data_IF_335645462689
#
_entry.id   IF_335645462689
#
_cell.length_a   1.000
_cell.length_b   1.000
_cell.length_c   1.000
_cell.angle_alpha   90.00
_cell.angle_beta   90.00
_cell.angle_gamma   90.00
#
_symmetry.space_group_name_H-M   'P 1'
#
loop_
_entity.id
_entity.type
_entity.pdbx_description
1 polymer ?
#
# COMPACT_ATOMS: atom_id res chain seq x y z
N UNK A 1 8.09 -5.99 -21.94
CA UNK A 1 9.08 -7.15 -21.44
C UNK A 1 8.70 -7.24 -19.90
N UNK A 2 8.61 -8.46 -19.36
CA UNK A 2 8.33 -8.40 -17.86
C UNK A 2 9.73 -7.99 -16.84
N UNK A 3 9.58 -7.48 -16.12
CA UNK A 3 10.30 -6.99 -14.89
C UNK A 3 10.90 -5.74 -15.06
N UNK A 4 10.57 -4.72 -16.21
CA UNK A 4 10.35 -3.48 -16.86
C UNK A 4 10.36 -2.63 -15.62
N UNK A 5 11.04 -1.76 -15.40
CA UNK A 5 11.36 -0.92 -14.24
C UNK A 5 10.87 0.19 -14.86
N UNK A 6 10.20 1.31 -14.24
CA UNK A 6 10.39 2.41 -14.72
C UNK A 6 9.90 3.19 -13.69
N UNK A 7 10.75 4.92 -14.15
CA UNK A 7 10.68 5.59 -13.13
C UNK A 7 10.51 6.61 -13.37
N UNK A 8 9.85 7.80 -12.28
CA UNK A 8 9.58 8.81 -12.66
C UNK A 8 10.50 10.01 -11.89
N UNK A 9 11.03 11.01 -11.79
CA UNK A 9 11.35 12.26 -10.94
C UNK A 9 10.23 12.80 -10.53
N UNK A 10 9.26 13.44 -10.89
CA UNK A 10 7.57 13.54 -10.63
C UNK A 10 6.85 12.99 -11.66
N UNK A 11 5.65 12.63 -10.74
CA UNK A 11 4.77 12.66 -11.83
C UNK A 11 3.41 13.69 -11.78
N UNK A 12 3.01 14.14 -12.67
CA UNK A 12 1.93 15.21 -12.99
C UNK A 12 0.61 14.67 -13.11
N UNK A 13 0.56 13.49 -12.98
CA UNK A 13 -1.20 13.04 -13.12
C UNK A 13 -0.83 11.89 -12.90
N UNK A 14 -0.12 11.58 -11.51
CA UNK A 14 -0.22 10.54 -10.29
C UNK A 14 -1.55 10.23 -10.43
N UNK A 15 -1.53 8.63 -10.21
CA UNK A 15 -3.01 7.73 -9.76
C UNK A 15 -2.78 7.32 -8.42
N UNK A 16 -3.70 7.08 -7.66
CA UNK A 16 -4.05 6.26 -6.49
C UNK A 16 -5.28 5.21 -6.93
N UNK A 17 -5.82 4.55 -6.08
CA UNK A 17 -6.63 3.34 -6.21
C UNK A 17 -7.93 4.41 -6.31
N UNK A 18 -9.00 3.57 -7.18
CA UNK A 18 -10.67 4.19 -7.37
C UNK A 18 -9.98 6.18 -8.27
N UNK A 19 -8.97 5.90 -8.61
CA UNK A 19 -8.81 7.44 -9.47
C UNK A 19 -8.64 8.75 -8.53
N UNK A 20 -8.37 8.19 -7.22
CA UNK A 20 -7.93 9.34 -6.01
C UNK A 20 -6.46 10.12 -7.08
N UNK A 21 -6.35 11.07 -7.05
CA UNK A 21 -4.57 11.70 -7.17
C UNK A 21 -3.81 11.15 -5.99
N UNK A 22 -2.84 11.04 -6.74
CA UNK A 22 -1.54 10.73 -5.86
C UNK A 22 -0.35 11.97 -6.40
N UNK A 23 -0.03 12.53 -5.38
CA UNK A 23 1.14 13.81 -5.43
C UNK A 23 2.39 13.25 -5.71
N UNK A 24 3.01 13.28 -6.52
CA UNK A 24 4.34 12.61 -6.80
C UNK A 24 5.43 14.06 -7.43
N UNK A 25 5.71 14.63 -6.21
CA UNK A 25 6.70 16.22 -6.02
C UNK A 25 8.17 15.40 -6.17
N UNK A 26 9.32 15.90 -6.71
CA UNK A 26 10.36 15.76 -6.48
C UNK A 26 10.88 15.51 -5.10
N UNK A 27 11.54 14.28 -5.40
CA UNK A 27 12.68 13.77 -3.71
C UNK A 27 11.78 12.15 -3.33
N UNK A 28 10.51 11.92 -4.35
CA UNK A 28 9.90 10.71 -3.84
C UNK A 28 10.71 9.44 -4.62
N UNK A 29 10.19 8.49 -4.53
CA UNK A 29 10.37 6.93 -5.40
C UNK A 29 9.19 6.93 -5.64
N UNK A 30 9.06 6.82 -6.99
CA UNK A 30 8.08 6.47 -8.17
C UNK A 30 8.28 6.10 -9.06
N UNK A 31 7.82 4.54 -8.86
CA UNK A 31 8.15 3.80 -10.07
C UNK A 31 7.32 2.91 -10.60
N UNK A 32 7.11 2.08 -11.54
CA UNK A 32 6.36 1.39 -11.94
C UNK A 32 6.91 -0.44 -12.43
N UNK A 33 6.75 -1.63 -12.97
CA UNK A 33 7.43 -2.63 -12.62
C UNK A 33 5.94 -3.06 -13.64
N UNK A 34 6.52 -3.73 -14.67
CA UNK A 34 5.41 -4.44 -15.39
C UNK A 34 5.88 -6.20 -15.54
N UNK A 35 4.81 -6.71 -14.85
CA UNK A 35 4.66 -7.89 -14.48
C UNK A 35 3.99 -8.75 -16.02
N UNK A 36 4.17 -10.25 -15.96
CA UNK A 36 3.20 -10.87 -17.23
C UNK A 36 2.84 -12.25 -16.69
N UNK A 37 1.87 -11.92 -15.58
CA UNK A 37 1.59 -13.34 -14.31
C UNK A 37 0.36 -14.06 -15.62
N UNK A 38 0.33 -14.29 -16.29
CA UNK A 38 -1.02 -14.90 -17.20
C UNK A 38 -1.59 -16.13 -15.92
N UNK A 39 -2.19 -16.08 -15.52
CA UNK A 39 -3.13 -17.09 -14.72
C UNK A 39 -2.75 -17.26 -13.48
N UNK A 40 -1.83 -16.51 -12.75
CA UNK A 40 -1.19 -16.66 -11.29
C UNK A 40 -1.89 -16.06 -10.22
N UNK A 41 -2.24 -16.99 -9.77
CA UNK A 41 -2.82 -15.61 -8.01
C UNK A 41 -3.63 -14.80 -8.09
N UNK A 42 -4.43 -14.99 -7.13
CA UNK A 42 -5.01 -13.19 -6.76
C UNK A 42 -4.38 -12.18 -6.62
N UNK A 43 -4.55 -10.79 -7.04
CA UNK A 43 -4.26 -9.54 -7.45
C UNK A 43 -4.21 -9.14 -5.87
N UNK A 44 -5.48 -9.44 -4.93
CA UNK A 44 -4.96 -9.35 -3.50
C UNK A 44 -3.71 -8.98 -2.95
N UNK A 45 -3.64 -10.76 -2.91
CA UNK A 45 -2.27 -11.55 -2.34
C UNK A 45 -0.64 -10.67 -3.18
N UNK A 46 -0.66 -10.23 -4.63
CA UNK A 46 0.28 -9.85 -5.01
C UNK A 46 0.35 -8.42 -4.58
N UNK A 47 -0.65 -7.65 -4.10
CA UNK A 47 -0.87 -6.01 -3.43
C UNK A 47 -0.13 -6.65 -2.12
N UNK A 48 -0.60 -7.06 -1.54
CA UNK A 48 0.10 -7.51 0.14
C UNK A 48 1.82 -7.86 -0.14
N UNK A 49 1.97 -8.98 -0.93
CA UNK A 49 3.21 -8.93 -1.49
C UNK A 49 4.37 -7.82 -2.10
N UNK A 50 3.84 -6.80 -2.54
CA UNK A 50 4.10 -5.78 -2.88
C UNK A 50 4.58 -4.82 -1.44
N UNK A 51 3.07 -4.61 -0.81
CA UNK A 51 2.90 -4.43 0.32
C UNK A 51 4.39 -4.47 1.35
N UNK A 52 4.73 -5.69 1.54
CA UNK A 52 5.82 -6.89 1.93
C UNK A 52 7.25 -5.95 1.59
N UNK A 53 7.13 -6.00 0.51
CA UNK A 53 8.76 -5.54 0.13
C UNK A 53 8.81 -3.94 -0.25
N UNK A 54 7.76 -3.14 0.01
CA UNK A 54 7.83 -1.55 0.40
C UNK A 54 8.37 -1.31 1.64
N UNK A 55 7.76 -2.46 3.27
CA UNK A 55 7.73 -1.85 4.50
C UNK A 55 8.89 -2.18 4.23
N UNK A 56 9.93 -3.76 4.17
CA UNK A 56 11.23 -4.50 4.02
C UNK A 56 12.03 -3.27 3.50
N UNK A 57 12.04 -3.16 2.39
CA UNK A 57 13.06 -2.16 1.74
C UNK A 57 12.86 -0.90 2.57
N UNK A 58 12.23 -0.14 3.31
CA UNK A 58 11.91 1.24 3.98
C UNK A 58 12.97 0.37 5.30
N UNK A 59 12.53 -0.15 6.00
CA UNK A 59 13.36 -0.77 6.85
C UNK A 59 14.59 -0.96 6.51
N UNK A 60 15.14 -1.70 5.51
CA UNK A 60 16.68 -1.62 5.36
C UNK A 60 17.52 -0.65 5.25
N UNK A 61 16.69 0.52 4.54
CA UNK A 61 17.53 1.96 4.50
C UNK A 61 17.20 3.20 5.69
N UNK A 62 16.15 2.33 6.52
CA UNK A 62 16.18 3.53 7.23
C UNK A 62 15.97 3.34 9.11
N UNK A 63 16.58 1.82 9.21
CA UNK A 63 15.83 1.07 10.35
C UNK A 63 14.36 1.35 11.07
N UNK A 64 13.90 2.05 10.27
CA UNK A 64 12.29 2.70 10.72
C UNK A 64 11.33 1.27 10.63
N UNK A 65 10.36 0.77 11.46
CA UNK A 65 9.60 -0.35 11.53
C UNK A 65 8.74 0.20 10.61
N UNK A 66 8.26 -0.37 9.31
CA UNK A 66 7.33 0.03 8.81
C UNK A 66 5.94 -0.95 8.41
N UNK A 67 5.38 -0.71 8.78
CA UNK A 67 3.55 -1.26 8.97
C UNK A 67 2.90 -1.00 7.86
N UNK A 68 1.51 -2.20 7.84
CA UNK A 68 1.01 -1.93 6.63
C UNK A 68 -0.32 -2.27 6.83
N UNK A 69 -0.83 -1.30 6.22
CA UNK A 69 -2.59 -0.48 6.49
C UNK A 69 -3.52 -1.29 5.17
N UNK A 70 -4.29 -2.17 5.08
CA UNK A 70 -5.29 -2.47 4.06
C UNK A 70 -6.09 -1.39 3.22
N UNK A 71 -5.99 -1.47 2.10
CA UNK A 71 -6.03 -2.20 1.21
C UNK A 71 -4.33 -2.49 0.94
N UNK A 72 -3.88 -0.81 0.60
CA UNK A 72 -2.16 -0.90 0.18
C UNK A 72 -1.30 -0.14 0.17
N UNK A 73 -1.67 0.24 1.53
CA UNK A 73 -0.58 1.78 2.18
C UNK A 73 0.02 1.05 3.53
N UNK A 74 1.78 1.64 3.07
CA UNK A 74 2.38 1.64 3.81
C UNK A 74 2.74 2.85 5.06
N UNK A 75 3.19 2.57 6.36
CA UNK A 75 2.81 3.80 7.34
C UNK A 75 4.08 3.62 8.17
N UNK A 76 4.16 4.68 8.83
CA UNK A 76 5.48 4.77 9.74
C UNK A 76 4.60 5.61 11.05
N UNK A 77 4.80 5.17 12.54
CA UNK A 77 4.17 5.49 13.12
C UNK A 77 2.28 5.69 13.03
N UNK A 78 1.90 5.05 12.41
CA UNK A 78 0.34 5.21 11.40
C UNK A 78 0.07 6.40 10.56
N UNK A 79 0.90 6.89 10.57
CA UNK A 79 1.21 7.74 9.12
C UNK A 79 1.74 7.31 7.84
N UNK A 80 1.02 7.87 6.76
CA UNK A 80 1.07 7.05 5.32
C UNK A 80 2.74 7.83 4.90
N UNK A 81 3.46 6.62 4.33
CA UNK A 81 4.71 6.81 3.95
C UNK A 81 4.87 6.78 2.38
N UNK A 82 4.09 5.31 2.02
CA UNK A 82 3.40 5.16 0.94
C UNK A 82 2.43 4.69 -0.05
N UNK A 83 2.63 3.84 -0.78
CA UNK A 83 1.52 3.19 -1.04
C UNK A 83 1.93 2.27 -2.73
N UNK A 84 0.74 0.87 -2.65
CA UNK A 84 0.83 0.19 -3.62
C UNK A 84 -0.11 0.04 -4.80
N UNK A 85 -0.06 0.12 -5.95
CA UNK A 85 -1.34 -0.02 -6.80
C UNK A 85 -0.94 -1.42 -7.95
N UNK A 86 -1.68 -2.08 -7.61
CA UNK A 86 -1.74 -3.33 -8.62
C UNK A 86 -2.36 -2.72 -9.97
N UNK A 87 -2.32 -2.82 -11.15
CA UNK A 87 -3.54 -2.80 -12.33
C UNK A 87 -2.93 -3.78 -13.31
N UNK A 88 -4.23 -4.38 -13.47
CA UNK A 88 -3.60 -5.81 -15.10
C UNK A 88 -4.97 -4.95 -16.04
N UNK A 89 -4.37 -5.30 -17.13
CA UNK A 89 -4.93 -4.74 -18.36
C UNK A 89 -4.03 -5.29 -19.57
N UNK A 90 -5.49 -5.98 -20.62
CA UNK A 90 -4.88 -6.73 -21.47
C UNK A 90 -3.82 -7.90 -21.26
N UNK A 91 -3.41 -8.63 -20.34
CA UNK A 91 -2.40 -9.84 -20.03
C UNK A 91 -1.45 -9.27 -19.31
N UNK A 92 -1.22 -7.93 -19.06
CA UNK A 92 -0.09 -7.59 -18.33
C UNK A 92 -0.53 -6.87 -17.01
N UNK A 93 0.06 -7.00 -16.09
CA UNK A 93 0.23 -6.45 -14.41
C UNK A 93 0.73 -5.24 -14.64
N UNK A 94 0.61 -4.12 -13.52
CA UNK A 94 1.41 -3.14 -13.25
C UNK A 94 1.63 -3.38 -11.74
N UNK A 95 2.47 -3.25 -11.11
CA UNK A 95 3.20 -3.04 -9.97
C UNK A 95 4.00 -1.41 -9.47
N UNK A 96 2.80 -0.18 -9.41
CA UNK A 96 3.23 0.92 -9.36
C UNK A 96 3.53 0.89 -7.41
N UNK A 97 4.73 1.91 -7.36
CA UNK A 97 5.26 1.85 -6.23
C UNK A 97 5.04 3.55 -5.93
N UNK A 98 4.80 3.87 -4.97
CA UNK A 98 4.92 5.36 -4.66
C UNK A 98 5.39 5.81 -3.36
N UNK A 99 6.45 6.46 -2.71
CA UNK A 99 7.58 6.19 -1.76
C UNK A 99 7.96 7.50 -1.40
N UNK A 100 7.15 8.05 -0.15
CA UNK A 100 7.58 9.39 0.23
C UNK A 100 8.81 9.12 0.79
N UNK A 101 10.07 9.50 0.28
CA UNK A 101 11.76 9.28 0.51
C UNK A 101 12.02 11.18 1.18
N UNK A 102 11.99 11.61 0.50
CA UNK A 102 12.36 13.33 0.88
C UNK A 102 11.16 14.29 0.80
N UNK A 103 10.04 14.02 0.96
CA UNK A 103 8.95 14.77 0.05
C UNK A 103 9.03 15.77 1.48
N UNK A 104 8.85 16.92 1.06
CA UNK A 104 8.56 17.81 2.36
C UNK A 104 6.53 17.75 2.56
N UNK A 105 6.25 17.97 3.84
CA UNK A 105 4.72 17.67 3.86
C UNK A 105 4.41 19.54 3.68
N UNK A 106 5.28 20.76 3.87
CA UNK A 106 4.89 21.68 3.50
C UNK A 106 4.18 22.40 2.26
N UNK A 107 2.93 22.75 2.28
CA UNK A 107 2.34 23.19 0.91
C UNK A 107 1.42 22.08 0.51
N UNK A 108 1.19 20.38 0.71
CA UNK A 108 0.37 19.60 0.55
C UNK A 108 -0.73 19.94 1.18
N UNK A 109 -2.03 19.63 0.48
CA UNK A 109 -3.58 19.95 0.92
C UNK A 109 -3.64 19.33 2.43
N UNK A 110 -4.10 19.99 3.63
CA UNK A 110 -3.88 19.87 4.70
C UNK A 110 -4.30 18.41 5.15
N UNK A 111 -5.18 17.46 4.45
CA UNK A 111 -5.99 16.38 4.54
C UNK A 111 -4.77 15.35 4.27
N UNK A 112 -3.72 15.49 3.44
CA UNK A 112 -2.67 15.24 3.08
C UNK A 112 -1.91 15.20 4.10
N UNK A 113 -1.08 15.96 4.32
CA UNK A 113 0.00 16.67 5.25
C UNK A 113 -0.76 16.30 6.68
N UNK A 114 -1.99 16.14 7.37
CA UNK A 114 -2.18 15.64 8.62
C UNK A 114 -1.79 13.64 8.50
N UNK A 115 -1.94 12.99 7.61
CA UNK A 115 -2.31 11.76 7.23
C UNK A 115 -0.86 11.02 6.70
N UNK A 116 -0.03 11.70 5.93
CA UNK A 116 1.71 11.63 5.36
C UNK A 116 2.73 11.45 6.12
N UNK A 117 3.66 10.94 5.87
CA UNK A 117 5.04 11.15 6.45
C UNK A 117 5.58 10.60 5.52
N UNK A 118 7.00 11.23 5.31
CA UNK A 118 8.65 10.76 4.48
C UNK A 118 9.52 10.48 5.58
N UNK A 119 10.03 9.41 5.08
CA UNK A 119 11.55 8.78 5.29
C UNK A 119 12.57 9.77 6.25
N UNK A 120 12.70 10.74 5.19
CA UNK A 120 13.11 12.19 5.64
C UNK A 120 12.79 12.13 7.08
N UNK A 121 11.24 12.99 6.85
CA UNK A 121 10.84 13.29 8.41
C UNK A 121 10.89 12.41 9.19
N UNK A 122 10.90 10.98 9.08
CA UNK A 122 10.93 9.79 9.98
C UNK A 122 12.08 10.02 10.79
N UNK A 123 13.36 9.87 10.22
CA UNK A 123 14.92 9.21 10.43
C UNK A 123 15.50 10.64 11.36
N UNK A 124 14.98 11.91 10.30
CA UNK A 124 15.84 13.01 10.92
C UNK A 124 17.10 13.30 10.12
N UNK A 125 17.79 12.30 9.20
CA UNK A 125 18.56 11.91 8.43
C UNK A 125 18.05 12.34 6.55
N UNK A 126 19.06 12.55 5.64
CA UNK A 126 19.03 12.01 4.73
C UNK A 126 18.85 10.39 4.40
N UNK A 127 17.28 10.70 3.49
CA UNK A 127 17.71 8.96 2.51
C UNK A 127 17.82 9.40 1.12
N UNK A 128 18.01 8.00 0.92
CA UNK A 128 18.41 8.13 -0.69
C UNK A 128 17.23 7.38 -1.34
N UNK A 129 16.22 8.12 -2.49
CA UNK A 129 15.54 7.29 -3.28
C UNK A 129 15.80 5.74 -3.97
N UNK A 130 17.15 5.90 -4.53
CA UNK A 130 18.25 4.97 -5.12
C UNK A 130 18.25 4.09 -4.60
N UNK A 131 18.73 4.19 -3.13
CA UNK A 131 18.84 2.90 -2.31
C UNK A 131 17.57 2.53 -1.74
N UNK A 132 16.59 3.00 -1.91
CA UNK A 132 14.96 2.80 -1.21
C UNK A 132 14.48 1.71 -2.36
N UNK A 133 15.07 2.30 -3.97
CA UNK A 133 14.42 1.66 -5.13
C UNK A 133 15.52 0.17 -5.31
N UNK A 134 16.78 0.29 -4.95
CA UNK A 134 17.25 -1.23 -4.54
C UNK A 134 17.25 -2.16 -3.77
N UNK A 135 16.69 -1.39 -2.58
CA UNK A 135 15.96 -2.29 -1.78
C UNK A 135 14.50 -2.86 -2.11
N UNK A 136 14.27 -2.09 -3.07
CA UNK A 136 12.58 -2.34 -2.82
C UNK A 136 12.72 -3.77 -4.52
N UNK A 137 13.38 -3.44 -5.08
CA UNK A 137 13.67 -4.23 -6.01
C UNK A 137 13.81 -5.59 -5.77
N UNK A 138 15.21 -5.72 -5.36
CA UNK A 138 15.72 -6.93 -4.38
C UNK A 138 14.46 -7.86 -3.55
N UNK A 139 13.44 -7.15 -2.63
CA UNK A 139 12.79 -7.57 -2.10
C UNK A 139 11.13 -7.76 -2.56
N UNK A 140 10.75 -7.28 -3.72
CA UNK A 140 9.91 -7.36 -4.26
C UNK A 140 10.10 -8.55 -5.25
N UNK A 141 11.08 -8.52 -5.80
CA UNK A 141 11.56 -10.26 -6.96
C UNK A 141 11.59 -11.24 -6.18
N UNK A 142 11.72 -11.52 -4.42
CA UNK A 142 11.31 -12.80 -3.66
C UNK A 142 10.26 -12.75 -3.80
N UNK A 143 9.37 -11.64 -2.92
CA UNK A 143 8.05 -11.79 -3.01
C UNK A 143 6.79 -12.16 -4.04
N UNK A 144 7.09 -11.72 -4.79
CA UNK A 144 6.53 -11.94 -6.31
C UNK A 144 7.17 -13.42 -6.67
N UNK A 145 8.08 -14.13 -6.46
CA UNK A 145 8.38 -15.48 -7.21
C UNK A 145 7.78 -16.05 -6.03
N UNK A 146 7.78 -15.84 -4.78
CA UNK A 146 6.92 -16.53 -3.58
C UNK A 146 5.40 -16.62 -3.61
N UNK A 147 5.03 -15.55 -4.42
CA UNK A 147 3.35 -14.76 -5.13
C UNK A 147 2.92 -16.03 -6.08
N UNK A 148 4.19 -16.51 -6.89
CA UNK A 148 3.90 -17.14 -8.04
C UNK A 148 3.80 -18.50 -8.27
N UNK A 149 4.49 -18.82 -6.44
CA UNK A 149 4.52 -20.19 -5.94
C UNK A 149 3.26 -20.45 -5.32
N UNK A 150 2.17 -19.79 -5.47
CA UNK A 150 1.31 -20.22 -4.46
C UNK A 150 1.13 -19.41 -3.16
N UNK A 151 1.86 -18.37 -2.82
CA UNK A 151 2.26 -16.88 -2.29
C UNK A 151 1.77 -17.54 -0.41
N UNK A 152 2.51 -18.84 -0.28
CA UNK A 152 2.48 -19.50 1.02
C UNK A 152 3.36 -18.22 1.71
N UNK A 153 3.23 -18.38 2.97
CA UNK A 153 3.56 -17.31 3.94
C UNK A 153 3.14 -15.80 3.78
N UNK A 154 2.81 -15.15 2.74
CA UNK A 154 2.47 -13.96 2.41
C UNK A 154 2.05 -13.39 3.57
N UNK A 155 0.55 -14.27 4.13
CA UNK A 155 -0.46 -13.71 4.42
C UNK A 155 0.13 -13.65 6.11
N UNK A 156 0.93 -14.88 6.03
CA UNK A 156 1.65 -14.80 7.52
C UNK A 156 2.31 -13.31 8.19
N UNK A 157 3.06 -13.36 6.74
CA UNK A 157 4.11 -11.91 7.09
C UNK A 157 3.49 -10.50 6.74
N UNK A 158 2.36 -10.41 6.05
CA UNK A 158 1.70 -9.61 5.68
C UNK A 158 0.63 -8.80 7.76
N UNK A 159 0.24 -10.35 8.08
CA UNK A 159 -0.04 -10.05 9.41
C UNK A 159 0.43 -9.73 10.60
N UNK A 160 2.22 -10.11 10.70
CA UNK A 160 2.64 -9.41 11.29
C UNK A 160 3.55 -7.85 11.65
N UNK A 161 3.05 -6.99 10.50
CA UNK A 161 2.77 -5.66 10.12
C UNK A 161 1.66 -4.85 10.24
N UNK A 162 0.37 -5.99 10.21
CA UNK A 162 -0.97 -5.34 9.73
C UNK A 162 -1.25 -3.83 10.63
N UNK A 163 -1.23 -2.92 10.32
CA UNK A 163 -1.67 -1.69 11.21
C UNK A 163 -3.03 -1.96 11.22
N UNK A 164 -4.16 -2.31 10.43
CA UNK A 164 -5.45 -2.11 10.77
C UNK A 164 -6.48 -3.15 12.18
N UNK A 165 -5.08 -4.38 12.14
CA UNK A 165 -6.02 -5.31 13.24
C UNK A 165 -6.48 -4.85 14.45
N UNK A 166 -7.60 -5.23 14.80
CA UNK A 166 -8.74 -4.70 15.84
C UNK A 166 -8.83 -3.17 15.76
N UNK A 167 -8.44 -2.59 14.80
CA UNK A 167 -8.59 -1.12 14.16
C UNK A 167 -10.07 -0.98 14.13
N UNK A 168 -11.07 0.04 14.68
CA UNK A 168 -12.89 -0.33 13.60
C UNK A 168 -12.42 0.82 12.17
N UNK A 169 -13.29 -0.07 11.05
CA UNK A 169 -12.65 0.36 9.57
C UNK A 169 -14.26 0.59 9.18
N UNK A 170 -14.51 1.87 8.52
CA UNK A 170 -15.39 1.91 7.92
C UNK A 170 -15.00 2.00 6.37
N UNK A 171 -15.56 1.44 5.73
CA UNK A 171 -15.15 1.01 4.18
C UNK A 171 -16.30 1.38 3.31
N UNK A 172 -16.11 2.02 2.25
CA UNK A 172 -17.25 2.06 1.39
C UNK A 172 -16.62 1.65 0.40
N UNK A 173 -18.17 0.44 -0.25
CA UNK A 173 -18.06 -0.09 -1.38
C UNK A 173 -19.25 0.20 -2.21
N UNK A 174 -19.09 0.84 -3.19
CA UNK A 174 -20.50 1.16 -4.29
C UNK A 174 -21.27 2.13 -3.78
N UNK A 175 -20.87 2.20 -2.98
CA UNK A 175 -21.56 3.74 -1.96
C UNK A 175 -22.43 3.45 -0.88
N UNK A 176 -22.43 2.34 -0.30
CA UNK A 176 -22.68 1.58 1.14
C UNK A 176 -21.18 2.19 1.77
N UNK A 177 -21.65 2.14 3.13
CA UNK A 177 -20.54 1.92 4.03
C UNK A 177 -20.67 0.59 5.01
N UNK A 178 -19.72 -0.11 4.96
CA UNK A 178 -19.62 -1.16 5.86
C UNK A 178 -19.08 -0.41 7.23
N UNK A 179 -19.47 -1.11 8.24
CA UNK A 179 -18.77 -0.82 9.56
C UNK A 179 -18.20 -2.33 10.13
N UNK A 180 -16.84 -1.83 11.27
CA UNK A 180 -16.44 -3.22 11.79
C UNK A 180 -15.32 -3.29 12.45
N UNK A 181 -14.81 -4.49 12.45
CA UNK A 181 -13.46 -4.17 12.97
C UNK A 181 -12.25 -5.08 12.32
N UNK A 182 -11.41 -4.61 12.17
CA UNK A 182 -10.46 -5.74 11.27
C UNK A 182 -10.28 -6.93 11.92
N UNK A 183 -10.26 -7.86 11.36
CA UNK A 183 -9.71 -9.34 11.81
C UNK A 183 -8.67 -9.91 10.98
N UNK A 184 -8.27 -9.45 10.50
CA UNK A 184 -7.10 -10.16 9.66
C UNK A 184 -7.39 -10.26 8.26
N UNK A 185 -6.56 -11.03 7.30
CA UNK A 185 -6.88 -11.13 5.92
C UNK A 185 -6.98 -12.39 5.56
N UNK A 186 -7.71 -12.96 4.32
CA UNK A 186 -8.04 -14.21 3.71
C UNK A 186 -7.00 -14.64 2.90
N UNK A 187 -6.78 -15.73 2.82
CA UNK A 187 -5.29 -16.40 2.07
C UNK A 187 -5.31 -15.33 0.39
N UNK A 188 -6.31 -15.14 -0.12
CA UNK A 188 -6.40 -14.50 -1.09
C UNK A 188 -6.83 -13.02 -1.27
N UNK A 189 -6.21 -12.18 0.21
CA UNK A 189 -6.05 -10.79 0.89
C UNK A 189 -6.91 -9.84 0.39
N UNK A 190 -8.01 -10.34 0.78
CA UNK A 190 -9.41 -9.75 1.21
C UNK A 190 -9.36 -9.68 2.79
N UNK A 191 -9.58 -8.26 2.83
CA UNK A 191 -10.20 -8.44 4.28
C UNK A 191 -11.29 -8.39 5.08
N UNK A 192 -10.92 -9.33 6.28
CA UNK A 192 -11.79 -9.92 7.28
C UNK A 192 -12.28 -8.84 8.08
N UNK A 193 -13.51 -8.44 7.83
CA UNK A 193 -14.08 -7.26 8.36
C UNK A 193 -15.45 -8.01 9.55
N UNK A 194 -15.29 -7.81 10.90
CA UNK A 194 -15.87 -8.49 12.23
C UNK A 194 -17.37 -7.15 12.45
N UNK A 195 -18.63 -7.33 12.32
CA UNK A 195 -19.59 -6.36 12.16
C UNK A 195 -19.84 -7.01 13.58
N UNK A 196 -20.69 -5.53 13.82
CA UNK A 196 -21.04 -5.64 16.07
C UNK A 196 -22.11 -6.59 16.64
N UNK A 197 -22.44 -7.62 15.74
CA UNK A 197 -23.11 -8.90 15.89
C UNK A 197 -21.97 -10.26 15.92
N UNK A 198 -20.97 -9.78 16.23
CA UNK A 198 -19.80 -10.59 15.54
C UNK A 198 -19.51 -11.63 14.20
N UNK A 199 -20.39 -11.23 13.31
CA UNK A 199 -20.23 -11.68 12.23
C UNK A 199 -18.93 -11.40 11.30
N UNK A 200 -18.22 -12.18 10.44
CA UNK A 200 -17.25 -12.02 9.64
C UNK A 200 -17.55 -11.62 8.36
N UNK A 201 -17.40 -10.90 7.50
CA UNK A 201 -17.58 -10.06 6.59
C UNK A 201 -16.47 -10.14 5.80
N UNK A 202 -16.57 -10.33 4.26
CA UNK A 202 -14.84 -10.87 3.41
C UNK A 202 -15.24 -9.48 2.62
N UNK A 203 -13.91 -8.80 2.33
CA UNK A 203 -14.35 -7.63 1.80
C UNK A 203 -12.70 -6.90 0.92
N UNK A 204 -13.20 -7.56 -0.62
CA UNK A 204 -12.47 -7.95 -1.52
C UNK A 204 -11.51 -6.47 -2.18
N UNK A 205 -12.01 -5.25 -2.26
CA UNK A 205 -12.15 -4.10 -2.58
C UNK A 205 -12.81 -3.20 -1.60
N UNK A 206 -12.80 -1.88 -1.77
CA UNK A 206 -13.07 -0.51 -0.83
C UNK A 206 -12.19 0.60 -0.40
N UNK A 207 -12.44 1.62 0.25
CA UNK A 207 -12.29 2.52 0.55
C UNK A 207 -12.58 2.64 1.81
N UNK A 208 -11.10 2.73 2.86
CA UNK A 208 -11.08 3.27 3.88
C UNK A 208 -11.63 4.96 4.60
N UNK A 209 -12.66 5.25 4.93
CA UNK A 209 -13.11 6.60 5.29
C UNK A 209 -12.59 6.49 6.48
N UNK A 210 -12.51 8.00 6.78
CA UNK A 210 -12.39 8.65 7.97
C UNK A 210 -13.58 8.80 8.82
N UNK A 211 -13.70 8.40 9.82
CA UNK A 211 -15.03 8.71 10.84
C UNK A 211 -15.20 10.24 10.65
N UNK A 212 -14.37 10.68 10.54
CA UNK A 212 -14.98 12.62 10.14
C UNK A 212 -15.93 12.88 9.05
N UNK A 213 -15.64 11.54 7.79
CA UNK A 213 -16.89 12.29 6.68
C UNK A 213 -18.44 12.00 7.02
N UNK A 214 -18.29 11.18 8.19
CA UNK A 214 -19.80 10.69 8.19
C UNK A 214 -20.99 11.89 8.91
N UNK A 215 -20.38 13.03 8.89
CA UNK A 215 -20.93 13.72 9.25
C UNK A 215 -21.83 15.09 8.50
N UNK A 216 -21.33 15.02 7.11
CA UNK A 216 -21.73 15.26 5.95
C UNK A 216 -22.81 14.79 4.96
N UNK A 217 -23.29 13.96 5.44
CA UNK A 217 -24.65 13.48 4.62
C UNK A 217 -26.32 13.41 5.18
N UNK A 218 -26.65 14.41 5.90
CA UNK A 218 -27.68 14.64 6.24
C UNK A 218 -28.72 15.95 5.55
#
# INVERSE_FOLDING_TARGET
REGAVVLAGRQTRGRGRLGRVWLSPEGGLWCSIVLRPVGQGPPGLLSLAAGLAAAEAIETVSDVHAGLKWPNDVVLDGRKVGGVLIESAAGATIAGFGINVRVPLEGLPRDVAETATSLHLMTGRPVDPEAVLEALLKRFAGWYDTWLAGGAGIVGAWSRRDATRGRPLHISISGETLEGTADGIEPDGALRLKDASGRVRRVVSGDLVSSQGMAQGR
#
